data_IF_154624367346
#
_entry.id   IF_154624367346
#
_cell.length_a   1.000
_cell.length_b   1.000
_cell.length_c   1.000
_cell.angle_alpha   90.00
_cell.angle_beta   90.00
_cell.angle_gamma   90.00
#
_symmetry.space_group_name_H-M   'P 1'
#
loop_
_entity.id
_entity.type
_entity.pdbx_description
1 polymer ?
#
# COMPACT_ATOMS: atom_id res chain seq x y z
N UNK A 1 16.33 4.20 -9.80
CA UNK A 1 15.18 5.82 -9.70
C UNK A 1 16.69 6.54 -9.75
N UNK A 2 16.08 7.64 -10.85
CA UNK A 2 17.44 8.90 -11.11
C UNK A 2 18.26 9.10 -9.75
N UNK A 3 19.28 9.49 -10.12
CA UNK A 3 20.01 9.94 -8.95
C UNK A 3 19.42 10.87 -8.14
N UNK A 4 18.98 12.26 -8.65
CA UNK A 4 18.50 13.07 -8.19
C UNK A 4 16.45 12.96 -7.68
N UNK A 5 15.99 11.91 -7.62
CA UNK A 5 14.93 11.91 -7.11
C UNK A 5 14.57 12.32 -5.84
N UNK A 6 13.75 13.14 -6.15
CA UNK A 6 13.43 13.69 -4.27
C UNK A 6 11.77 12.56 -4.18
N UNK A 7 11.66 11.60 -3.77
CA UNK A 7 10.38 11.17 -3.15
C UNK A 7 9.20 11.45 -2.75
N UNK A 8 9.93 12.51 -1.41
CA UNK A 8 8.95 13.01 -0.88
C UNK A 8 8.43 14.28 -1.49
N UNK A 9 9.48 15.03 -2.64
CA UNK A 9 8.81 16.25 -2.91
C UNK A 9 7.92 15.60 -4.37
N UNK A 10 8.09 14.49 -5.07
CA UNK A 10 7.45 13.81 -5.51
C UNK A 10 5.66 13.55 -5.49
N UNK A 11 5.85 12.44 -4.20
CA UNK A 11 4.79 12.04 -3.92
C UNK A 11 3.69 13.42 -2.94
N UNK A 12 4.36 14.78 -2.86
CA UNK A 12 3.57 15.83 -2.34
C UNK A 12 2.99 16.31 -3.36
N UNK A 13 3.27 16.32 -4.77
CA UNK A 13 2.58 16.68 -5.85
C UNK A 13 1.32 15.93 -6.68
N UNK A 14 1.46 14.46 -5.79
CA UNK A 14 0.04 13.57 -6.35
C UNK A 14 -0.78 14.35 -5.99
N UNK A 15 -2.31 13.54 -7.21
CA UNK A 15 -3.59 13.44 -6.55
C UNK A 15 -4.02 12.91 -5.80
N UNK A 16 -4.08 13.08 -4.52
CA UNK A 16 -4.49 11.58 -3.59
C UNK A 16 -5.83 11.42 -3.72
N UNK A 17 -6.93 11.98 -4.31
CA UNK A 17 -8.37 11.98 -4.48
C UNK A 17 -8.42 11.49 -5.71
N UNK A 18 -8.12 11.40 -6.84
CA UNK A 18 -7.64 10.62 -8.02
C UNK A 18 -7.14 8.93 -7.60
N UNK A 19 -6.26 8.87 -6.83
CA UNK A 19 -5.28 7.65 -6.43
C UNK A 19 -6.59 6.77 -5.08
N UNK A 20 -6.73 7.71 -4.69
CA UNK A 20 -7.88 7.02 -3.80
C UNK A 20 -9.10 6.56 -4.11
N UNK A 21 -9.84 7.37 -5.21
CA UNK A 21 -11.16 6.81 -6.27
C UNK A 21 -10.33 5.40 -7.14
N UNK A 22 -9.25 5.61 -7.88
CA UNK A 22 -8.80 4.70 -8.57
C UNK A 22 -8.51 2.98 -7.81
N UNK A 23 -8.00 3.63 -6.58
CA UNK A 23 -7.75 2.38 -5.33
C UNK A 23 -8.89 1.81 -4.74
N UNK A 24 -10.29 2.46 -5.04
CA UNK A 24 -12.03 2.29 -4.77
C UNK A 24 -12.62 1.22 -5.78
N UNK A 25 -12.38 1.89 -7.18
CA UNK A 25 -12.57 1.32 -8.09
C UNK A 25 -12.51 0.11 -8.21
N UNK A 26 -10.90 -0.05 -8.40
CA UNK A 26 -10.36 -1.50 -8.12
C UNK A 26 -10.52 -2.21 -7.35
N UNK A 27 -11.33 -2.24 -5.98
CA UNK A 27 -11.46 -2.95 -5.25
C UNK A 27 -12.21 -3.96 -5.48
N UNK A 28 -13.36 -3.41 -6.53
CA UNK A 28 -14.17 -3.95 -7.08
C UNK A 28 -14.13 -4.60 -9.07
N UNK A 29 -13.42 -4.34 -9.45
CA UNK A 29 -12.65 -4.75 -10.58
C UNK A 29 -12.14 -5.86 -10.38
N UNK A 30 -13.22 -7.04 -10.33
CA UNK A 30 -12.81 -8.49 -10.35
C UNK A 30 -11.84 -9.14 -11.41
N UNK A 31 -10.57 -9.47 -11.30
CA UNK A 31 -9.70 -9.97 -12.25
C UNK A 31 -10.29 -11.40 -12.79
N UNK A 32 -10.47 -11.86 -14.13
CA UNK A 32 -11.01 -13.42 -14.53
C UNK A 32 -9.45 -14.80 -13.82
N UNK A 33 -8.34 -14.03 -13.80
CA UNK A 33 -7.21 -15.00 -13.37
C UNK A 33 -6.97 -14.96 -12.05
N UNK A 34 -7.58 -14.03 -10.92
CA UNK A 34 -7.79 -14.28 -9.57
C UNK A 34 -9.40 -13.32 -8.84
N UNK A 35 -10.42 -14.09 -9.05
CA UNK A 35 -10.99 -13.56 -8.76
C UNK A 35 -11.77 -13.08 -7.26
N UNK A 36 -12.84 -11.87 -7.22
CA UNK A 36 -12.83 -11.44 -5.90
C UNK A 36 -13.53 -11.50 -5.22
N UNK A 37 -13.50 -12.26 -3.79
CA UNK A 37 -14.63 -12.84 -2.85
C UNK A 37 -15.43 -11.54 -2.63
N UNK A 38 -17.09 -11.83 -3.06
CA UNK A 38 -18.28 -11.34 -3.08
C UNK A 38 -18.12 -10.32 -3.81
N UNK A 39 -17.78 -10.02 -4.98
CA UNK A 39 -17.17 -9.07 -6.03
C UNK A 39 -16.33 -8.27 -5.75
N UNK A 40 -15.82 -8.21 -4.54
CA UNK A 40 -14.85 -7.44 -3.58
C UNK A 40 -13.39 -7.60 -3.14
N UNK A 41 -12.29 -7.15 -3.57
CA UNK A 41 -11.06 -7.57 -2.65
C UNK A 41 -10.54 -6.60 -1.28
N UNK A 42 -11.32 -6.28 -0.97
CA UNK A 42 -11.40 -5.62 0.67
C UNK A 42 -10.71 -6.47 1.61
N UNK A 43 -11.34 -7.53 1.84
CA UNK A 43 -10.68 -8.46 2.44
C UNK A 43 -9.27 -8.84 2.18
N UNK A 44 -8.72 -8.78 0.97
CA UNK A 44 -7.65 -9.57 0.82
C UNK A 44 -6.29 -8.08 0.80
N UNK A 45 -7.14 -7.10 0.46
CA UNK A 45 -6.27 -5.87 1.03
C UNK A 45 -5.74 -5.22 2.33
N UNK A 46 -6.70 -5.85 2.95
CA UNK A 46 -6.94 -5.87 4.76
C UNK A 46 -5.64 -6.61 5.00
N UNK A 47 -5.67 -7.77 4.70
CA UNK A 47 -5.13 -9.16 4.76
C UNK A 47 -3.38 -8.73 4.59
N UNK A 48 -3.14 -8.23 3.35
CA UNK A 48 -2.06 -7.89 3.14
C UNK A 48 -1.44 -6.59 3.75
N UNK A 49 -2.53 -5.66 3.88
CA UNK A 49 -1.64 -4.63 4.34
C UNK A 49 -1.44 -5.04 6.15
N UNK A 50 -1.69 -5.71 6.46
CA UNK A 50 -1.66 -6.51 7.97
C UNK A 50 -0.37 -7.11 7.96
N UNK A 51 -0.12 -8.15 6.82
CA UNK A 51 1.08 -8.78 7.10
C UNK A 51 2.09 -7.83 6.77
N UNK A 52 2.05 -6.93 5.70
CA UNK A 52 3.16 -6.38 5.77
C UNK A 52 3.91 -5.69 6.61
N UNK A 53 2.93 -5.44 7.64
CA UNK A 53 3.15 -4.42 9.03
C UNK A 53 3.38 -5.21 9.95
N UNK A 54 2.87 -6.61 9.70
CA UNK A 54 3.40 -7.05 10.81
C UNK A 54 5.08 -8.33 11.14
N UNK A 55 5.57 -8.18 9.73
CA UNK A 55 6.86 -8.45 10.10
C UNK A 55 7.80 -7.50 10.90
N UNK A 56 7.61 -6.33 11.24
CA UNK A 56 8.33 -5.41 12.27
C UNK A 56 8.74 -6.34 13.45
N UNK A 57 9.70 -6.22 13.86
CA UNK A 57 10.13 -6.73 15.33
C UNK A 57 10.63 -5.69 16.44
N UNK A 58 10.23 -5.46 17.56
CA UNK A 58 11.08 -4.68 18.40
C UNK A 58 12.61 -4.66 18.92
N UNK A 59 13.16 -5.82 18.53
CA UNK A 59 14.35 -6.42 18.74
C UNK A 59 15.66 -5.89 18.23
N UNK A 60 15.40 -5.03 16.92
CA UNK A 60 15.97 -4.36 15.58
C UNK A 60 15.71 -3.84 14.84
N UNK A 61 14.27 -3.19 14.90
CA UNK A 61 13.89 -2.37 14.59
C UNK A 61 14.23 -0.80 14.55
N UNK A 62 14.21 -0.63 13.12
CA UNK A 62 14.84 0.88 12.93
C UNK A 62 15.02 1.72 13.92
N UNK A 63 13.82 1.90 15.11
CA UNK A 63 13.41 2.76 15.85
C UNK A 63 14.13 2.35 17.41
N UNK A 64 14.69 1.43 17.05
CA UNK A 64 15.53 1.20 18.84
C UNK A 64 16.90 1.74 18.08
N UNK A 65 17.55 1.75 17.35
CA UNK A 65 19.31 2.83 17.07
C UNK A 65 18.71 4.30 17.49
N UNK A 66 18.21 4.77 18.18
CA UNK A 66 18.17 6.31 18.87
C UNK A 66 19.78 6.57 19.78
N UNK A 67 20.68 6.61 19.84
CA UNK A 67 21.08 7.02 21.47
C UNK A 67 20.13 8.46 22.33
#
# INVERSE_FOLDING_TARGET
MEEDLDYREEVKKLDFQALKKDLTDLMTDSQPWWPADWGHYGGLMIRMSWHAAGSYRIADGPYLRKP
#
